data_IF_657009244635
#
_entry.id   IF_657009244635
#
_cell.length_a   1.000
_cell.length_b   1.000
_cell.length_c   1.000
_cell.angle_alpha   90.00
_cell.angle_beta   90.00
_cell.angle_gamma   90.00
#
_symmetry.space_group_name_H-M   'P 1'
#
loop_
_entity.id
_entity.type
_entity.pdbx_description
1 polymer ?
#
# COMPACT_ATOMS: atom_id res chain seq x y z
N UNK A 1 -20.26 9.45 -4.75
CA UNK A 1 -19.08 8.93 -3.93
C UNK A 1 -18.02 10.11 -3.53
N UNK A 2 -17.76 10.71 -2.72
CA UNK A 2 -16.70 11.42 -2.39
C UNK A 2 -15.29 11.63 -2.81
N UNK A 3 -14.53 11.94 -3.41
CA UNK A 3 -13.47 12.19 -4.26
C UNK A 3 -12.14 11.59 -2.72
N UNK A 4 -12.55 11.62 -1.48
CA UNK A 4 -11.89 11.74 -0.33
C UNK A 4 -12.40 9.79 0.06
N UNK A 5 -12.93 9.48 -0.29
CA UNK A 5 -13.53 8.01 0.08
C UNK A 5 -12.45 6.92 -0.81
N UNK A 6 -12.26 7.50 -1.92
CA UNK A 6 -11.42 6.57 -3.11
C UNK A 6 -10.28 6.48 -2.51
N UNK A 7 -9.73 7.76 -2.15
CA UNK A 7 -8.31 7.47 -1.37
C UNK A 7 -7.94 6.86 -0.14
N UNK A 8 -9.00 6.66 0.55
CA UNK A 8 -9.16 6.25 1.86
C UNK A 8 -9.10 4.10 1.40
N UNK A 9 -10.08 4.05 0.13
CA UNK A 9 -9.59 3.01 0.58
C UNK A 9 -8.57 1.76 -0.45
N UNK A 10 -8.28 3.14 -1.27
CA UNK A 10 -6.89 2.96 -2.29
C UNK A 10 -5.18 2.62 -0.68
N UNK A 11 -5.44 3.92 -0.07
CA UNK A 11 -4.60 3.38 1.52
C UNK A 11 -4.84 1.97 2.17
N UNK A 12 -5.81 1.96 2.59
CA UNK A 12 -6.51 0.23 3.03
C UNK A 12 -6.12 -0.84 2.02
N UNK A 13 -6.01 -1.12 0.73
CA UNK A 13 -5.85 -1.92 0.08
C UNK A 13 -4.36 -2.14 0.09
N UNK A 14 -3.49 -0.85 0.14
CA UNK A 14 -2.25 -0.97 -0.08
C UNK A 14 -1.53 -1.59 1.83
N UNK A 15 -2.46 -1.14 2.72
CA UNK A 15 -2.43 -1.60 4.16
C UNK A 15 -3.15 -3.11 3.95
N UNK A 16 -3.77 -3.50 3.88
CA UNK A 16 -4.13 -4.98 3.82
C UNK A 16 -2.85 -5.82 2.56
N UNK A 17 -2.05 -5.41 1.56
CA UNK A 17 -1.16 -5.92 1.40
C UNK A 17 0.27 -6.13 2.11
N UNK A 18 0.80 -4.97 3.19
CA UNK A 18 1.42 -5.14 3.44
C UNK A 18 1.40 -6.25 4.85
N UNK A 19 -0.18 -6.33 5.37
CA UNK A 19 -0.39 -7.54 6.49
C UNK A 19 -0.52 -8.72 6.04
N UNK A 20 -0.48 -8.81 4.58
CA UNK A 20 -0.81 -10.30 3.60
C UNK A 20 0.85 -10.33 3.83
N UNK A 21 2.10 -10.03 3.27
CA UNK A 21 3.60 -9.81 3.28
C UNK A 21 3.69 -10.20 4.63
N UNK A 22 3.36 -9.27 5.99
CA UNK A 22 3.74 -10.03 7.26
C UNK A 22 3.47 -10.99 7.45
N UNK A 23 2.63 -12.04 6.72
CA UNK A 23 1.77 -12.64 7.63
C UNK A 23 2.29 -13.88 6.59
N UNK A 24 2.83 -13.94 5.71
CA UNK A 24 3.93 -14.75 4.93
C UNK A 24 5.19 -14.78 5.44
N UNK A 25 5.49 -13.86 6.09
CA UNK A 25 6.86 -14.05 6.73
C UNK A 25 6.98 -14.85 8.10
N UNK A 26 5.85 -14.34 9.00
CA UNK A 26 5.33 -15.06 10.13
C UNK A 26 5.14 -16.68 9.79
N UNK A 27 4.05 -16.80 8.63
CA UNK A 27 4.49 -18.28 7.81
C UNK A 27 5.61 -19.15 7.99
N UNK A 28 6.38 -18.59 7.09
CA UNK A 28 8.19 -18.87 7.09
C UNK A 28 8.62 -19.58 8.58
N UNK A 29 8.36 -18.94 9.43
CA UNK A 29 9.30 -19.24 10.77
C UNK A 29 8.62 -20.68 11.39
N UNK A 30 7.13 -20.98 10.65
CA UNK A 30 6.32 -22.22 10.95
C UNK A 30 6.57 -23.18 10.35
N UNK A 31 6.74 -22.73 8.91
CA UNK A 31 7.31 -23.84 7.45
C UNK A 31 8.83 -23.86 7.25
N UNK A 32 9.92 -23.00 7.94
CA UNK A 32 11.30 -23.34 7.07
C UNK A 32 11.38 -22.97 5.93
N UNK A 33 10.43 -22.27 4.45
CA UNK A 33 10.21 -22.50 3.63
C UNK A 33 10.71 -20.93 2.89
N UNK A 34 12.17 -21.12 2.91
CA UNK A 34 12.95 -20.05 1.87
C UNK A 34 11.73 -18.86 1.34
N UNK A 35 11.05 -19.84 0.84
CA UNK A 35 10.25 -19.13 -0.19
C UNK A 35 9.01 -18.31 -0.19
N UNK A 36 8.57 -18.33 1.30
CA UNK A 36 7.88 -17.76 2.00
C UNK A 36 8.44 -16.51 2.71
N UNK A 37 9.98 -16.60 2.91
CA UNK A 37 10.59 -15.43 3.63
C UNK A 37 10.34 -14.62 1.96
N UNK A 38 11.04 -15.05 0.58
CA UNK A 38 10.89 -14.52 -0.26
C UNK A 38 9.69 -13.75 -1.07
N UNK A 39 8.36 -14.09 -0.57
CA UNK A 39 7.15 -13.85 -1.13
C UNK A 39 6.62 -13.06 -0.21
N UNK A 40 7.14 -12.97 1.17
CA UNK A 40 6.58 -11.66 1.70
C UNK A 40 7.94 -10.45 1.93
N UNK A 41 9.26 -10.64 1.77
CA UNK A 41 9.98 -9.53 1.78
C UNK A 41 9.70 -9.14 0.69
N UNK A 42 8.87 -9.25 -0.72
CA UNK A 42 8.82 -8.75 -2.10
C UNK A 42 7.94 -8.17 -1.96
N UNK A 43 6.69 -8.61 -1.38
CA UNK A 43 5.25 -7.53 -1.13
C UNK A 43 5.50 -6.80 -0.09
N UNK A 44 6.50 -6.67 1.08
CA UNK A 44 6.67 -5.80 1.55
C UNK A 44 7.54 -4.45 1.04
N UNK A 45 8.69 -5.58 0.36
CA UNK A 45 9.39 -4.14 -0.45
C UNK A 45 8.86 -3.70 -1.71
N UNK A 46 7.45 -4.34 -2.61
CA UNK A 46 6.43 -3.37 -2.88
C UNK A 46 6.19 -2.19 -2.02
N UNK A 47 5.81 -2.87 -1.39
CA UNK A 47 4.67 -1.94 -0.33
C UNK A 47 5.40 -0.78 -0.44
N UNK A 48 6.48 -1.00 0.31
CA UNK A 48 7.96 0.26 0.88
C UNK A 48 7.84 0.81 -0.38
N UNK A 49 8.52 0.57 -1.48
CA UNK A 49 8.51 1.44 -2.81
C UNK A 49 7.51 2.09 -3.26
N UNK A 50 6.24 1.68 -3.14
CA UNK A 50 5.28 1.85 -3.96
C UNK A 50 4.47 3.07 -3.33
N UNK A 51 4.41 2.93 -1.48
CA UNK A 51 4.13 3.58 -0.18
C UNK A 51 4.38 5.00 -0.97
N UNK A 52 5.50 5.19 -1.32
CA UNK A 52 6.48 6.29 -1.70
C UNK A 52 6.27 7.04 -2.90
N UNK A 53 6.03 6.63 -4.09
CA UNK A 53 4.84 6.92 -5.14
C UNK A 53 3.63 7.38 -5.51
N UNK A 54 2.90 6.09 -4.41
CA UNK A 54 1.57 6.67 -3.91
C UNK A 54 0.92 7.83 -3.14
N UNK A 55 2.01 7.84 -2.13
CA UNK A 55 1.97 9.40 -1.19
C UNK A 55 2.02 10.23 -2.40
N UNK A 56 2.74 10.79 -3.29
CA UNK A 56 3.14 11.41 -4.20
C UNK A 56 1.79 11.83 -4.84
N UNK A 57 1.40 10.48 -5.76
CA UNK A 57 0.40 10.21 -6.21
C UNK A 57 -1.01 10.84 -5.92
N UNK A 58 -1.48 10.49 -4.35
CA UNK A 58 -2.58 10.96 -3.49
C UNK A 58 -2.67 12.80 -3.14
N UNK A 59 -1.46 12.70 -2.92
CA UNK A 59 -0.99 14.46 -2.60
C UNK A 59 -1.57 15.15 -4.18
N UNK A 60 -0.77 14.51 -5.00
CA UNK A 60 -0.90 15.47 -6.38
C UNK A 60 -2.33 15.30 -6.91
N UNK A 61 -3.23 14.64 -6.38
CA UNK A 61 -4.33 14.40 -6.86
C UNK A 61 -5.12 14.98 -5.58
N UNK A 62 -4.60 15.36 -4.41
CA UNK A 62 -5.15 16.18 -3.90
C UNK A 62 -5.29 17.40 -3.47
N UNK A 63 -4.06 18.07 -4.03
CA UNK A 63 -3.81 19.51 -4.83
C UNK A 63 -4.50 19.59 -5.78
N UNK A 64 -4.83 18.73 -6.84
CA UNK A 64 -5.15 18.55 -8.34
C UNK A 64 -6.76 18.95 -7.30
N UNK A 65 -7.36 18.45 -6.43
CA UNK A 65 -8.53 18.36 -5.94
C UNK A 65 -9.21 20.10 -5.36
N UNK A 66 -7.94 20.51 -5.01
CA UNK A 66 -8.31 21.59 -4.17
C UNK A 66 -8.46 23.00 -5.06
N UNK A 67 -7.21 22.87 -6.25
CA UNK A 67 -7.49 23.92 -7.66
C UNK A 67 -8.64 23.82 -8.24
N UNK A 68 -9.90 23.10 -8.25
CA UNK A 68 -11.11 23.23 -8.92
C UNK A 68 -11.57 23.17 -8.13
N UNK A 69 -12.17 23.42 -6.42
CA UNK A 69 -12.54 23.25 -5.85
C UNK A 69 -12.67 25.47 -5.27
N UNK A 70 -11.88 26.39 -5.97
CA UNK A 70 -11.74 27.39 -5.78
C UNK A 70 -11.78 28.50 -6.96
N UNK A 71 -12.89 27.65 -7.57
CA UNK A 71 -13.18 28.36 -8.93
C UNK A 71 -15.06 28.50 -9.50
#
# INVERSE_FOLDING_TARGET
>A
MKKSEKVQNIKQIIWFNLFIGIYNLYMFNELNSIFHLVLGSMNIGVWVFCREKYLNLSLATLLKGKKIKQK
#
